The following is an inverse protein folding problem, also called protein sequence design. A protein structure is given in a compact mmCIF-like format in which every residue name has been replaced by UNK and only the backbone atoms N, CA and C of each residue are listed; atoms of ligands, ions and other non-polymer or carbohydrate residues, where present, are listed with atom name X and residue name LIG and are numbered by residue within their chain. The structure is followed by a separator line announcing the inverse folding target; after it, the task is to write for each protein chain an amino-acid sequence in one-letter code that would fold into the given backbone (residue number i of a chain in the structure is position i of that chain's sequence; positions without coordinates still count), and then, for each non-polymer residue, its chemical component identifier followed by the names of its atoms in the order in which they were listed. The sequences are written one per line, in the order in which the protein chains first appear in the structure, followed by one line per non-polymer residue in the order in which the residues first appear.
data_IF_702701457680
#
_entry.id   IF_702701457680
#
_cell.length_a   1.000
_cell.length_b   1.000
_cell.length_c   1.000
_cell.angle_alpha   90.00
_cell.angle_beta   90.00
_cell.angle_gamma   90.00
#
_symmetry.space_group_name_H-M   'P 1'
#
loop_
_entity.id
_entity.type
_entity.pdbx_description
1 polymer ?
#
# COMPACT_ATOMS: atom_id res chain seq x y z
N UNK A 1 27.19 2.40 -22.10
CA UNK A 1 25.81 2.17 -22.17
C UNK A 1 25.29 1.03 -21.69
N UNK A 2 25.17 0.40 -20.17
CA UNK A 2 25.04 -0.33 -19.90
C UNK A 2 23.50 -0.34 -19.38
N UNK A 3 23.05 -1.06 -19.17
CA UNK A 3 21.27 -1.30 -18.64
C UNK A 3 21.71 -1.48 -17.51
N UNK A 4 21.27 -0.90 -16.05
CA UNK A 4 20.96 -1.72 -15.06
C UNK A 4 19.54 -1.96 -15.02
N UNK A 5 19.28 -3.66 -14.67
CA UNK A 5 17.88 -4.69 -14.72
C UNK A 5 17.67 -4.07 -13.45
N UNK A 6 16.21 -3.47 -12.91
CA UNK A 6 15.60 -2.98 -11.62
C UNK A 6 15.69 -4.00 -10.86
N UNK A 7 16.37 -4.50 -10.39
CA UNK A 7 15.91 -5.30 -9.30
C UNK A 7 14.97 -4.51 -8.07
N UNK A 8 13.90 -5.51 -8.54
CA UNK A 8 13.14 -5.78 -7.63
C UNK A 8 13.33 -6.28 -6.64
N UNK A 9 13.17 -5.64 -5.00
CA UNK A 9 13.29 -6.58 -4.05
C UNK A 9 12.59 -7.46 -3.71
N UNK A 10 12.11 -8.25 -4.41
CA UNK A 10 11.43 -10.04 -4.57
C UNK A 10 12.25 -11.17 -4.02
N UNK A 11 13.60 -11.19 -3.55
CA UNK A 11 14.01 -11.89 -3.57
C UNK A 11 14.58 -12.02 -2.10
N UNK A 12 13.99 -12.57 -0.62
CA UNK A 12 15.15 -13.89 0.19
C UNK A 12 13.86 -14.55 0.43
N UNK A 13 13.77 -15.72 -0.17
CA UNK A 13 13.09 -17.03 0.46
C UNK A 13 13.22 -17.05 2.41
N UNK A 14 11.40 -17.94 2.70
CA UNK A 14 11.21 -18.13 4.75
C UNK A 14 12.87 -19.02 5.21
N UNK A 15 12.17 -18.48 6.56
CA UNK A 15 11.84 -19.94 7.46
C UNK A 15 10.65 -19.88 8.28
N UNK A 16 9.66 -20.85 7.44
CA UNK A 16 9.30 -21.30 8.59
C UNK A 16 9.06 -20.91 10.21
N UNK A 17 7.72 -20.32 10.95
CA UNK A 17 7.50 -21.19 11.99
C UNK A 17 6.43 -19.84 12.68
N UNK A 18 5.22 -20.77 12.57
CA UNK A 18 4.29 -20.63 13.31
C UNK A 18 3.91 -19.40 14.45
N UNK A 19 2.53 -18.90 13.93
CA UNK A 19 1.76 -18.23 14.77
C UNK A 19 -0.18 -18.77 14.75
N UNK A 20 0.07 -20.50 15.07
CA UNK A 20 -1.71 -20.52 15.06
C UNK A 20 -2.50 -20.21 16.31
N UNK A 21 -3.29 -19.33 14.79
CA UNK A 21 -4.58 -18.48 15.32
C UNK A 21 -5.59 -18.94 14.61
N UNK A 22 -6.47 -20.34 14.49
CA UNK A 22 -7.14 -20.62 13.93
C UNK A 22 -8.68 -19.63 14.04
N UNK A 23 -8.22 -18.67 12.70
CA UNK A 23 -10.12 -17.98 12.66
C UNK A 23 -10.72 -18.86 11.35
N UNK A 24 -11.57 -19.58 12.28
CA UNK A 24 -12.61 -20.14 11.75
C UNK A 24 -13.61 -19.46 10.34
N UNK A 25 -13.39 -19.81 8.99
CA UNK A 25 -14.50 -19.32 8.14
C UNK A 25 -15.82 -19.35 9.07
N UNK A 26 -16.77 -17.71 8.54
CA UNK A 26 -18.26 -18.02 8.60
C UNK A 26 -18.29 -17.07 7.61
N UNK A 27 -18.42 -17.82 6.14
CA UNK A 27 -19.50 -17.47 5.05
C UNK A 27 -20.95 -16.99 5.74
N UNK A 28 -21.13 -15.97 6.22
CA UNK A 28 -22.39 -15.94 6.31
C UNK A 28 -22.57 -14.56 5.38
N UNK A 29 -23.74 -14.95 4.28
CA UNK A 29 -24.63 -14.05 3.34
C UNK A 29 -25.63 -13.50 4.07
N UNK A 30 -25.16 -12.27 4.40
CA UNK A 30 -25.77 -11.43 5.02
C UNK A 30 -25.83 -10.19 4.38
N UNK A 31 -26.59 -10.11 4.05
CA UNK A 31 -26.90 -7.93 3.02
C UNK A 31 -25.75 -7.68 3.24
N UNK A 32 -24.84 -7.20 2.47
CA UNK A 32 -23.45 -6.69 2.44
C UNK A 32 -23.47 -5.32 3.48
N UNK A 33 -23.22 -5.80 4.21
CA UNK A 33 -22.70 -4.24 5.42
C UNK A 33 -21.98 -3.32 4.79
N UNK A 34 -22.25 -2.40 4.45
CA UNK A 34 -21.47 -0.95 3.61
C UNK A 34 -19.95 -1.63 4.40
N UNK A 35 -18.89 -1.56 3.23
CA UNK A 35 -17.63 -2.07 3.64
C UNK A 35 -17.16 -0.78 4.57
N UNK A 36 -17.03 -0.66 5.73
CA UNK A 36 -16.37 0.38 6.13
C UNK A 36 -14.86 0.38 6.68
N UNK A 37 -14.12 1.29 5.49
CA UNK A 37 -12.44 1.55 5.29
C UNK A 37 -12.31 2.32 6.73
N UNK A 38 -11.15 1.39 7.66
CA UNK A 38 -10.30 2.28 8.17
C UNK A 38 -9.11 2.39 7.47
N UNK A 39 -7.95 3.27 8.05
CA UNK A 39 -6.88 3.56 7.92
C UNK A 39 -5.88 3.28 9.15
N UNK A 40 -5.07 2.69 8.89
CA UNK A 40 -3.87 2.27 10.10
C UNK A 40 -2.73 2.69 9.37
N UNK A 41 -2.03 3.72 9.57
CA UNK A 41 -1.10 4.27 9.94
C UNK A 41 0.46 3.73 9.96
N UNK A 42 0.92 3.41 9.60
CA UNK A 42 2.57 2.59 9.59
C UNK A 42 3.62 2.84 9.36
N UNK A 43 4.73 3.40 9.98
CA UNK A 43 5.97 3.35 9.39
C UNK A 43 7.14 2.18 9.93
N UNK A 44 7.92 1.92 8.93
CA UNK A 44 9.09 1.16 9.17
C UNK A 44 10.37 1.34 8.26
N UNK A 45 11.20 0.61 8.83
CA UNK A 45 12.72 0.21 8.19
C UNK A 45 12.20 -1.44 7.94
N UNK A 46 13.25 -1.63 6.64
CA UNK A 46 13.92 -3.18 6.24
C UNK A 46 15.05 -3.05 6.30
N UNK A 47 15.80 -2.90 7.98
CA UNK A 47 17.30 -3.01 8.23
C UNK A 47 17.82 -4.38 7.12
N UNK A 48 19.00 -4.12 6.43
CA UNK A 48 19.85 -4.86 5.86
C UNK A 48 21.21 -5.58 7.07
N UNK A 49 21.23 -7.18 7.09
CA UNK A 49 20.38 -7.67 6.38
C UNK A 49 18.98 -8.72 6.95
N UNK A 50 18.78 -8.34 8.11
CA UNK A 50 17.61 -8.83 8.64
C UNK A 50 16.07 -8.35 8.30
N UNK A 51 16.12 -8.79 7.15
CA UNK A 51 14.74 -8.34 6.66
C UNK A 51 13.13 -8.16 7.45
N UNK A 52 13.67 -8.12 8.92
CA UNK A 52 12.04 -8.56 9.70
C UNK A 52 11.57 -6.78 9.92
N UNK A 53 10.72 -6.54 9.45
CA UNK A 53 9.60 -5.20 9.58
C UNK A 53 10.17 -4.98 10.33
N UNK A 54 10.67 -3.84 10.79
CA UNK A 54 10.82 -3.37 12.17
C UNK A 54 9.39 -2.21 11.92
N UNK A 55 8.28 -2.10 12.67
CA UNK A 55 7.44 -1.24 12.55
C UNK A 55 7.36 -0.37 14.08
N UNK A 56 6.93 1.05 13.05
CA UNK A 56 6.78 2.09 14.12
C UNK A 56 7.38 3.49 13.88
N UNK A 57 7.35 4.40 14.22
CA UNK A 57 7.38 5.75 13.58
C UNK A 57 9.26 5.73 14.38
N UNK A 58 10.01 6.15 13.85
CA UNK A 58 11.23 6.28 13.69
C UNK A 58 12.16 7.54 12.78
N UNK A 59 13.41 7.71 13.39
CA UNK A 59 14.32 8.48 12.37
C UNK A 59 14.12 8.56 11.40
N UNK A 60 14.10 7.65 10.50
CA UNK A 60 13.84 7.44 8.97
C UNK A 60 12.54 8.05 8.00
N UNK A 61 11.02 7.33 8.60
CA UNK A 61 9.73 7.03 8.48
C UNK A 61 9.15 7.61 9.36
N UNK A 62 8.02 8.32 8.80
CA UNK A 62 6.95 8.21 9.98
C UNK A 62 5.50 8.58 9.26
N UNK A 63 4.50 7.78 10.08
CA UNK A 63 3.04 7.54 9.54
C UNK A 63 2.36 7.92 10.68
N UNK A 64 1.40 9.00 10.67
CA UNK A 64 0.35 9.20 11.78
C UNK A 64 -0.52 10.13 11.32
N UNK A 65 -1.54 10.14 12.02
CA UNK A 65 -2.65 10.86 11.96
C UNK A 65 -2.64 12.55 11.70
N UNK A 66 -3.17 13.11 11.21
CA UNK A 66 -2.52 14.69 10.91
C UNK A 66 -3.98 15.35 11.50
N UNK A 67 -3.80 16.57 12.17
CA UNK A 67 -4.88 17.58 12.23
C UNK A 67 -5.25 18.51 11.04
N UNK A 68 -4.27 18.13 9.97
CA UNK A 68 -4.22 19.22 8.79
C UNK A 68 -5.21 18.88 7.85
N UNK A 69 -5.48 20.40 7.56
CA UNK A 69 -6.48 20.55 6.84
C UNK A 69 -6.62 19.26 5.38
N UNK A 70 -7.99 18.50 4.93
CA UNK A 70 -8.25 17.90 3.94
C UNK A 70 -8.95 18.95 3.11
N UNK A 71 -9.19 18.27 1.74
CA UNK A 71 -10.26 18.72 1.07
C UNK A 71 -11.70 18.53 1.72
N UNK A 72 -12.31 19.46 1.08
CA UNK A 72 -13.63 19.48 2.19
C UNK A 72 -13.87 19.62 3.77
N UNK A 73 -12.58 19.78 4.27
CA UNK A 73 -12.50 19.70 5.59
C UNK A 73 -12.34 18.16 6.56
N UNK A 74 -11.90 17.50 5.64
CA UNK A 74 -11.29 16.19 6.59
C UNK A 74 -9.80 16.40 7.01
N UNK A 75 -9.68 14.91 7.52
CA UNK A 75 -7.83 14.66 8.37
C UNK A 75 -7.56 13.88 7.21
N UNK A 76 -6.16 14.31 7.22
CA UNK A 76 -5.47 13.35 6.33
C UNK A 76 -3.88 12.28 7.17
N UNK A 77 -4.04 11.52 6.57
CA UNK A 77 -2.95 10.58 7.16
C UNK A 77 -1.41 11.08 6.79
N UNK A 78 -0.27 11.47 7.92
CA UNK A 78 1.29 12.33 7.22
C UNK A 78 1.81 10.54 7.06
N UNK A 79 2.66 10.69 5.73
CA UNK A 79 3.31 9.96 5.23
C UNK A 79 5.00 10.55 5.11
N UNK A 80 5.96 10.04 5.82
CA UNK A 80 7.01 11.01 5.48
C UNK A 80 8.24 9.80 5.51
N UNK A 81 9.03 10.28 4.88
CA UNK A 81 10.57 9.74 4.74
C UNK A 81 11.60 10.62 4.71
N UNK A 82 13.09 10.74 5.30
CA UNK A 82 13.97 11.92 5.25
C UNK A 82 14.81 10.90 4.42
N UNK A 83 15.13 10.11 4.26
CA UNK A 83 16.62 9.51 3.39
C UNK A 83 15.57 8.99 2.07
N UNK A 84 16.00 8.95 0.82
CA UNK A 84 16.13 8.32 -0.32
C UNK A 84 15.98 6.89 -0.81
N UNK A 85 15.32 6.02 -1.15
CA UNK A 85 15.61 5.10 -1.29
C UNK A 85 16.95 4.57 -2.58
N UNK A 86 17.10 5.47 -3.15
CA UNK A 86 17.73 5.39 -4.13
C UNK A 86 19.52 5.53 -3.49
N UNK A 87 19.77 5.89 -2.20
CA UNK A 87 20.82 5.65 -1.49
C UNK A 87 20.79 4.32 -1.25
N UNK A 88 20.10 3.85 -1.31
CA UNK A 88 20.26 1.74 -1.09
C UNK A 88 21.69 1.49 -2.17
N UNK A 89 21.57 1.94 -3.13
CA UNK A 89 22.63 1.39 -4.02
C UNK A 89 23.63 2.27 -4.27
N UNK A 90 23.93 2.94 -3.47
CA UNK A 90 25.43 4.15 -3.58
C UNK A 90 26.26 3.14 -2.79
N UNK A 91 27.73 3.68 -3.26
CA UNK A 91 28.62 3.03 -2.70
C UNK A 91 28.62 2.92 -0.81
N UNK A 92 27.97 4.37 -0.49
CA UNK A 92 27.92 4.78 0.31
C UNK A 92 26.38 4.61 1.31
N UNK A 93 25.77 3.33 1.23
CA UNK A 93 24.43 3.67 1.73
C UNK A 93 24.01 4.21 3.00
N UNK A 94 22.61 5.08 2.81
CA UNK A 94 22.19 5.94 4.13
C UNK A 94 21.68 5.28 5.05
N UNK A 95 21.95 4.87 6.21
CA UNK A 95 21.08 4.85 7.50
C UNK A 95 19.67 5.22 6.76
N UNK A 96 18.61 3.78 6.86
CA UNK A 96 17.10 4.45 6.38
C UNK A 96 16.47 4.10 5.30
N UNK A 97 17.74 3.97 4.12
CA UNK A 97 17.45 3.84 2.75
C UNK A 97 16.42 3.07 2.74
N UNK A 98 16.02 2.24 3.62
CA UNK A 98 14.90 0.67 3.33
C UNK A 98 13.74 1.48 3.85
N UNK A 99 13.70 2.42 4.65
CA UNK A 99 12.69 2.53 5.46
C UNK A 99 11.74 3.21 4.65
N UNK A 100 10.11 3.16 4.78
CA UNK A 100 8.89 3.62 4.29
C UNK A 100 7.76 3.72 5.43
N UNK A 101 7.25 4.51 5.15
CA UNK A 101 5.74 5.03 5.77
C UNK A 101 4.60 4.44 4.54
N UNK A 102 3.41 3.78 5.25
CA UNK A 102 2.55 3.38 4.66
C UNK A 102 1.05 3.67 5.64
N UNK A 103 0.13 3.77 4.70
CA UNK A 103 -1.46 3.68 5.28
C UNK A 103 -1.83 2.23 5.30
N UNK A 104 -2.50 1.10 5.83
CA UNK A 104 -3.01 -0.01 5.60
C UNK A 104 -4.25 0.53 5.52
N UNK A 105 -5.15 0.03 4.86
CA UNK A 105 -6.58 -0.28 4.22
C UNK A 105 -7.19 -1.54 4.94
N UNK A 106 -7.56 -1.01 6.17
CA UNK A 106 -8.21 -2.24 6.61
C UNK A 106 -9.94 -2.52 6.38
N UNK A 107 -10.56 -3.67 6.15
CA UNK A 107 -11.78 -3.76 6.00
C UNK A 107 -12.27 -4.46 4.51
N UNK A 108 -11.24 -4.87 3.82
CA UNK A 108 -11.17 -5.12 2.36
C UNK A 108 -10.69 -6.58 2.57
N UNK A 109 -10.11 -7.14 3.79
CA UNK A 109 -8.81 -8.41 3.79
C UNK A 109 -9.79 -9.61 3.75
N UNK A 110 -9.41 -10.31 2.60
CA UNK A 110 -10.56 -11.53 2.28
C UNK A 110 -11.57 -11.09 0.99
N UNK A 111 -11.29 -10.03 0.86
CA UNK A 111 -12.85 -9.50 -0.26
C UNK A 111 -11.89 -9.99 -1.42
N UNK A 112 -12.46 -10.76 -2.45
CA UNK A 112 -12.11 -10.75 -3.96
C UNK A 112 -11.47 -9.42 -4.89
N UNK A 113 -10.29 -9.88 -5.27
CA UNK A 113 -9.81 -8.56 -6.22
C UNK A 113 -10.65 -7.40 -6.81
N UNK A 114 -11.86 -8.20 -8.04
CA UNK A 114 -12.43 -8.12 -8.57
C UNK A 114 -13.74 -7.04 -7.80
N UNK A 115 -14.05 -7.67 -6.42
CA UNK A 115 -14.98 -6.56 -5.88
C UNK A 115 -14.66 -5.92 -5.27
N UNK A 116 -13.11 -5.04 -5.08
CA UNK A 116 -13.05 -3.84 -4.78
C UNK A 116 -13.63 -2.81 -5.79
N UNK A 117 -13.62 -3.17 -6.86
CA UNK A 117 -13.77 -2.19 -8.06
C UNK A 117 -12.77 -0.78 -8.34
N UNK A 118 -13.20 0.24 -8.41
CA UNK A 118 -12.31 1.42 -8.43
C UNK A 118 -11.42 1.64 -6.98
N UNK A 119 -10.46 1.81 -7.07
CA UNK A 119 -9.57 2.12 -5.83
C UNK A 119 -9.17 3.55 -6.04
N UNK A 120 -8.77 4.37 -4.80
CA UNK A 120 -8.62 5.70 -5.39
C UNK A 120 -7.75 6.67 -3.82
N UNK A 121 -6.96 7.28 -4.11
CA UNK A 121 -6.82 8.52 -2.79
C UNK A 121 -6.46 9.80 -3.47
N UNK A 122 -6.56 10.93 -2.75
CA UNK A 122 -5.90 12.03 -2.70
C UNK A 122 -4.87 12.43 -2.22
N UNK A 123 -3.60 12.79 -2.66
CA UNK A 123 -2.42 13.43 -2.11
C UNK A 123 -2.24 15.13 -2.11
N UNK A 124 -1.76 14.89 -0.77
CA UNK A 124 -0.70 16.74 -1.26
C UNK A 124 0.92 16.36 -0.69
N UNK A 125 1.29 16.55 -1.81
CA UNK A 125 3.04 15.94 -2.15
C UNK A 125 3.08 15.73 -3.54
N UNK A 126 4.69 15.46 -3.54
CA UNK A 126 4.87 14.95 -5.19
C UNK A 126 3.70 13.50 -5.33
N UNK A 127 3.25 13.41 -6.69
CA UNK A 127 2.25 11.80 -6.96
C UNK A 127 3.38 11.48 -8.16
N UNK A 128 4.37 9.94 -7.68
CA UNK A 128 5.00 9.99 -8.45
C UNK A 128 4.73 8.50 -9.19
N UNK A 129 5.16 7.87 -10.03
CA UNK A 129 5.25 6.92 -10.63
C UNK A 129 5.35 5.96 -9.10
N UNK A 130 6.40 6.08 -8.36
CA UNK A 130 6.82 5.47 -7.33
C UNK A 130 6.17 5.18 -6.12
N UNK A 131 6.13 6.74 -6.19
CA UNK A 131 5.48 6.76 -4.80
C UNK A 131 5.03 8.07 -4.54
N UNK A 132 3.58 8.31 -3.40
CA UNK A 132 2.94 7.38 -3.55
C UNK A 132 2.25 6.48 -4.42
N UNK A 133 2.14 4.77 -3.92
CA UNK A 133 1.60 3.73 -4.51
C UNK A 133 0.83 3.77 -3.99
N UNK A 134 -0.28 2.37 -4.63
CA UNK A 134 -0.80 1.56 -3.66
C UNK A 134 -0.37 0.53 -4.24
N UNK A 135 0.38 -0.37 -2.83
CA UNK A 135 0.80 -1.63 -2.97
C UNK A 135 -0.63 -3.07 -2.14
N UNK A 136 -1.06 -3.99 -3.17
CA UNK A 136 -2.32 -5.10 -2.85
C UNK A 136 -1.43 -6.22 -2.48
N UNK A 137 -1.09 -6.30 -1.81
CA UNK A 137 -1.06 -8.26 -1.62
C UNK A 137 -2.33 -9.09 -1.81
N UNK A 138 -2.14 -9.73 -2.54
CA UNK A 138 -3.09 -11.01 -2.86
C UNK A 138 -2.74 -12.63 -2.76
N UNK A 139 -3.86 -13.21 -2.07
CA UNK A 139 -3.76 -14.79 -2.03
C UNK A 139 -4.46 -15.07 -3.31
N UNK A 140 -3.75 -16.09 -4.10
CA UNK A 140 -4.74 -16.92 -5.13
C UNK A 140 -4.96 -18.08 -4.38
N UNK A 141 -4.42 -19.07 -3.59
CA UNK A 141 -4.84 -20.90 -3.46
C UNK A 141 -5.61 -20.39 -2.00
N UNK A 142 -6.23 -19.30 -1.08
CA UNK A 142 -6.95 -19.24 0.08
C UNK A 142 -6.22 -19.57 1.10
N UNK A 143 -4.79 -20.23 0.99
CA UNK A 143 -4.21 -20.21 2.65
C UNK A 143 -4.43 -19.23 3.57
N UNK A 144 -5.14 -17.88 2.77
CA UNK A 144 -4.53 -16.87 3.73
C UNK A 144 -3.02 -15.95 3.29
N UNK A 145 -2.06 -15.88 3.22
CA UNK A 145 -0.60 -15.96 2.79
C UNK A 145 -0.78 -15.21 1.56
N UNK A 146 0.19 -14.02 1.45
CA UNK A 146 0.45 -13.45 0.02
C UNK A 146 0.93 -14.53 -1.25
N UNK A 147 0.47 -14.10 -2.11
CA UNK A 147 1.29 -15.19 -3.30
C UNK A 147 1.61 -14.41 -4.33
N UNK A 148 1.23 -12.73 -4.36
CA UNK A 148 2.23 -12.06 -5.04
C UNK A 148 1.57 -10.40 -4.44
N UNK A 149 1.81 -9.44 -5.22
CA UNK A 149 2.23 -8.37 -4.84
C UNK A 149 1.63 -6.98 -6.30
N UNK A 150 0.30 -6.30 -6.66
CA UNK A 150 0.15 -6.00 -7.25
C UNK A 150 0.56 -3.74 -7.15
N UNK A 151 1.06 -2.83 -7.90
CA UNK A 151 1.44 -2.01 -7.34
C UNK A 151 0.77 -0.83 -9.09
N UNK A 152 0.26 0.46 -8.20
CA UNK A 152 -0.33 1.44 -8.52
C UNK A 152 0.15 2.35 -8.39
N UNK A 153 1.11 3.00 -9.22
CA UNK A 153 1.61 4.57 -8.86
C UNK A 153 0.50 5.81 -9.14
N UNK A 154 1.56 6.65 -8.43
CA UNK A 154 0.02 7.53 -8.68
C UNK A 154 0.00 8.89 -9.79
N UNK A 155 1.50 9.17 -10.12
CA UNK A 155 1.48 10.00 -11.69
C UNK A 155 0.83 9.12 -12.55
N UNK A 156 0.82 7.62 -12.88
CA UNK A 156 0.10 7.10 -13.76
C UNK A 156 -1.74 7.12 -13.82
N UNK A 157 -1.86 7.01 -12.75
CA UNK A 157 -3.63 6.98 -12.88
C UNK A 157 -4.04 8.40 -11.83
N UNK A 158 -3.33 9.43 -11.90
CA UNK A 158 -3.90 10.75 -11.46
C UNK A 158 -5.44 10.95 -12.43
N UNK A 159 -6.33 11.06 -11.69
CA UNK A 159 -7.76 11.43 -11.85
C UNK A 159 -8.55 13.03 -12.02
N UNK A 160 -9.12 13.41 -12.37
CA UNK A 160 -9.78 14.68 -12.25
C UNK A 160 -8.61 16.09 -12.19
N UNK A 161 -9.25 17.05 -11.91
CA UNK A 161 -8.54 18.48 -11.83
C UNK A 161 -8.22 18.31 -10.63
N UNK A 162 -6.82 18.53 -10.24
CA UNK A 162 -6.33 19.42 -9.36
C UNK A 162 -6.89 19.68 -8.07
N UNK A 163 -7.49 19.94 -7.16
CA UNK A 163 -7.72 20.20 -5.92
C UNK A 163 -6.19 21.68 -5.71
N UNK A 164 -6.40 22.93 -5.10
CA UNK A 164 -5.40 23.61 -5.21
C UNK A 164 -4.75 22.85 -3.99
N UNK A 165 -3.34 22.41 -3.86
CA UNK A 165 -2.27 21.78 -3.33
C UNK A 165 -2.73 20.15 -3.21
N UNK A 166 -3.58 19.44 -4.10
CA UNK A 166 -3.97 18.16 -3.95
C UNK A 166 -4.46 16.93 -5.58
N UNK A 167 -4.00 16.43 -5.54
CA UNK A 167 -3.81 15.39 -6.69
C UNK A 167 -4.30 14.42 -6.09
N UNK A 168 -5.66 13.90 -7.03
CA UNK A 168 -5.71 12.76 -6.79
C UNK A 168 -5.78 11.08 -8.11
N UNK A 169 -5.78 10.48 -7.57
CA UNK A 169 -5.24 9.02 -8.11
C UNK A 169 -7.00 8.17 -7.74
N UNK A 170 -7.15 7.46 -9.62
CA UNK A 170 -8.33 6.49 -9.24
C UNK A 170 -8.06 5.45 -10.57
N UNK A 171 -8.18 4.18 -10.50
CA UNK A 171 -8.42 3.07 -11.27
C UNK A 171 -8.52 1.54 -10.97
N UNK A 172 -8.71 0.77 -11.64
CA UNK A 172 -9.20 -0.34 -11.82
C UNK A 172 -8.45 -1.11 -11.04
N UNK A 173 -9.04 -2.19 -9.62
CA UNK A 173 -8.22 -2.90 -8.90
C UNK A 173 -7.30 -4.20 -9.41
N UNK A 174 -7.90 -4.41 -10.59
CA UNK A 174 -7.84 -5.66 -11.37
C UNK A 174 -6.87 -5.22 -13.07
N UNK A 175 -6.77 -3.47 -12.98
CA UNK A 175 -5.67 -3.38 -13.95
C UNK A 175 -4.74 -2.67 -13.17
N UNK A 176 -3.40 -3.47 -12.94
CA UNK A 176 -1.85 -2.41 -11.98
C UNK A 176 -1.31 -2.07 -13.56
N UNK A 177 -0.66 -1.75 -12.51
CA UNK A 177 0.59 -0.83 -13.20
C UNK A 177 1.90 -1.78 -13.69
N UNK A 178 2.21 -2.57 -12.67
CA UNK A 178 2.88 -3.79 -12.93
C UNK A 178 2.29 -4.67 -11.26
N UNK A 179 2.79 -6.01 -11.63
CA UNK A 179 2.30 -6.90 -10.44
C UNK A 179 3.27 -8.48 -10.91
N UNK A 180 3.89 -8.90 -9.74
CA UNK A 180 4.40 -10.25 -9.68
C UNK A 180 3.82 -11.26 -8.65
N UNK A 181 4.22 -12.38 -8.57
CA UNK A 181 3.89 -13.41 -8.18
C UNK A 181 5.04 -14.12 -7.52
N UNK A 182 5.25 -14.32 -6.21
CA UNK A 182 6.07 -15.20 -5.65
C UNK A 182 6.25 -16.76 -5.82
N UNK A 183 7.07 -17.26 -6.15
CA UNK A 183 8.57 -16.83 -6.14
C UNK A 183 8.91 -15.50 -7.15
N UNK A 184 8.61 -15.59 -8.21
CA UNK A 184 8.79 -14.83 -9.80
C UNK A 184 8.07 -15.66 -10.42
N UNK A 185 6.83 -16.22 -10.54
CA UNK A 185 5.73 -16.19 -11.46
C UNK A 185 5.36 -14.47 -12.15
N UNK A 186 5.02 -15.06 -13.61
CA UNK A 186 4.09 -13.44 -14.31
C UNK A 186 2.56 -13.71 -13.48
N UNK A 187 2.17 -12.40 -13.82
CA UNK A 187 1.55 -11.64 -12.67
C UNK A 187 0.35 -12.55 -12.60
N UNK A 188 -0.18 -13.34 -11.33
CA UNK A 188 -1.44 -14.41 -11.22
C UNK A 188 -2.90 -13.62 -10.32
N UNK A 189 -2.59 -12.00 -10.05
CA UNK A 189 -3.84 -11.16 -9.70
C UNK A 189 -5.36 -11.92 -10.20
N UNK A 190 -5.42 -12.17 -11.63
CA UNK A 190 -6.92 -12.06 -11.86
C UNK A 190 -6.97 -13.55 -12.02
N UNK A 191 -6.37 -14.11 -11.03
CA UNK A 191 -6.73 -15.72 -10.90
C UNK A 191 -7.87 -15.87 -10.45
N UNK A 192 -9.49 -16.41 -11.10
CA UNK A 192 -10.58 -16.52 -10.37
C UNK A 192 -10.57 -17.20 -8.91
N UNK A 193 -10.70 -16.17 -7.96
CA UNK A 193 -10.99 -16.63 -6.72
C UNK A 193 -10.12 -15.71 -5.59
N UNK A 194 -8.70 -15.01 -6.61
CA UNK A 194 -7.73 -14.06 -5.86
C UNK A 194 -8.50 -13.18 -4.84
N UNK A 195 -8.01 -13.05 -3.34
CA UNK A 195 -8.42 -12.17 -2.68
C UNK A 195 -7.71 -11.47 -1.78
N UNK A 196 -7.87 -10.20 -1.43
CA UNK A 196 -6.78 -9.24 -0.57
C UNK A 196 -6.59 -9.84 0.77
N UNK A 197 -5.10 -9.73 0.30
CA UNK A 197 -4.46 -10.24 1.64
C UNK A 197 -4.18 -8.57 3.02
N UNK A 198 -4.19 -7.67 1.46
CA UNK A 198 -3.36 -6.48 2.48
C UNK A 198 -3.33 -5.22 1.15
N UNK A 199 -3.78 -4.32 1.35
CA UNK A 199 -4.32 -2.76 0.62
C UNK A 199 -3.60 -1.77 1.48
N UNK A 200 -2.77 -0.81 0.83
CA UNK A 200 -1.90 0.23 1.56
C UNK A 200 -1.31 0.97 0.39
N UNK A 201 -1.40 2.67 0.98
CA UNK A 201 -0.90 3.35 0.42
C UNK A 201 0.55 4.05 0.85
N UNK A 202 1.73 3.54 0.16
CA UNK A 202 3.14 3.29 0.57
C UNK A 202 3.49 4.63 0.22
N UNK A 203 4.76 4.81 0.76
CA UNK A 203 5.82 6.27 0.35
C UNK A 203 7.31 5.42 0.82
N UNK A 204 8.00 5.30 -0.02
CA UNK A 204 9.73 4.74 -0.41
C UNK A 204 10.46 5.88 -0.72
N UNK A 205 9.99 6.78 -1.07
CA UNK A 205 10.91 8.21 -1.75
C UNK A 205 11.29 8.94 -0.49
N UNK A 206 11.92 9.61 -0.87
CA UNK A 206 12.37 11.09 0.10
C UNK A 206 11.48 12.12 0.35
N UNK A 207 10.66 12.43 1.58
CA UNK A 207 9.77 13.18 1.12
C UNK A 207 8.16 13.39 2.05
N UNK A 208 7.67 14.35 1.96
CA UNK A 208 6.36 14.24 3.03
C UNK A 208 5.25 14.77 1.87
N UNK A 209 4.00 13.16 2.88
CA UNK A 209 2.87 13.74 1.88
C UNK A 209 1.62 13.38 2.72
N UNK A 210 0.83 14.14 2.25
CA UNK A 210 -0.74 13.66 3.31
C UNK A 210 -1.66 12.99 2.13
N UNK A 211 -1.93 11.98 2.87
CA UNK A 211 -3.02 11.07 2.48
C UNK A 211 -4.63 11.05 2.63
N UNK A 212 -5.37 11.26 1.80
CA UNK A 212 -7.02 11.51 2.43
C UNK A 212 -7.85 10.69 1.23
N UNK A 213 -8.81 11.02 1.27
CA UNK A 213 -10.05 9.96 0.77
C UNK A 213 -10.14 8.80 -0.01
N UNK A 214 -9.29 7.86 0.31
CA UNK A 214 -9.12 6.81 0.35
C UNK A 214 -10.36 5.68 -0.19
N UNK A 215 -10.37 5.51 -1.35
CA UNK A 215 -11.67 4.68 -1.95
C UNK A 215 -11.46 3.16 -2.24
N UNK A 216 -11.95 2.41 -1.55
CA UNK A 216 -12.12 0.75 -1.96
C UNK A 216 -13.30 0.29 -2.10
N UNK A 217 -13.59 -0.43 -2.83
CA UNK A 217 -14.96 -1.29 -2.59
C UNK A 217 -16.07 -0.38 -2.57
N UNK A 218 -16.08 0.20 -3.39
CA UNK A 218 -17.60 1.23 -3.43
C UNK A 218 -17.43 2.08 -2.56
N UNK A 219 -16.56 2.03 -1.37
CA UNK A 219 -16.89 3.17 -0.01
C UNK A 219 -15.36 3.95 -0.57
N UNK A 220 -15.21 5.07 0.35
CA UNK A 220 -14.42 6.43 0.66
C UNK A 220 -14.41 6.59 1.81
N UNK A 221 -12.97 6.97 2.68
CA UNK A 221 -12.82 7.29 3.96
C UNK A 221 -13.46 8.57 3.98
N UNK A 222 -14.19 8.75 4.79
CA UNK A 222 -14.67 9.87 5.00
C UNK A 222 -14.23 10.87 6.23
N UNK A 223 -13.62 10.75 7.15
CA UNK A 223 -13.44 11.18 8.65
C UNK A 223 -12.48 9.95 8.98
N UNK A 224 -11.96 10.50 10.33
CA UNK A 224 -11.06 9.45 11.27
C UNK A 224 -11.81 8.46 11.61
N UNK A 225 -11.82 7.53 11.79
CA UNK A 225 -12.78 6.10 11.70
C UNK A 225 -14.54 5.95 11.60
N UNK A 226 -14.12 6.84 10.27
CA UNK A 226 -15.70 6.73 9.52
C UNK A 226 -17.10 7.04 10.22
N UNK A 227 -18.00 7.46 9.55
CA UNK A 227 -19.89 7.62 10.28
C UNK A 227 -20.07 6.82 8.69
#
# INVERSE_FOLDING_TARGET
MVALPFLVSACVNEPTAAGTGSRLSAARLLAVDPVSLKLDPTAGNFPPPDFLRQRGNGPYSQAQWTNKVALEGKFSVLLAKTVDFASCYTETPQNGCMAFAAVIVTGVEGMMIKDLGDIGFSVSGSCGAGSPRFNLYYDTDGDGQADGVAFYGCAANVSGMPATGWTSMSMSAVAPDFCYTFPSDPCTLLTPGSTVVELSVLVDELGVWHIDRVQAAGSTTGEPNGT
#
